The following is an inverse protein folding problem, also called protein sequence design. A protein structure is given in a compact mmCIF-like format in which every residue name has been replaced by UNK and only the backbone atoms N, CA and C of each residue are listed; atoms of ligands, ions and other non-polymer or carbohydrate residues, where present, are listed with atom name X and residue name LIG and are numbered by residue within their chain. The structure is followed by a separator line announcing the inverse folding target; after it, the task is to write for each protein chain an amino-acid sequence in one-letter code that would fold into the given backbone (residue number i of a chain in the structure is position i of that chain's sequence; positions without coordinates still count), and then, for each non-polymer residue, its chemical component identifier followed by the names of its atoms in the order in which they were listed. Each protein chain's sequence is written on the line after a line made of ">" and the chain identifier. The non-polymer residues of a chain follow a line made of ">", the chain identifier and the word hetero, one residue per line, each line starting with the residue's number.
data_IF_558245825968
#
_entry.id   IF_558245825968
#
_cell.length_a   1.000
_cell.length_b   1.000
_cell.length_c   1.000
_cell.angle_alpha   90.00
_cell.angle_beta   90.00
_cell.angle_gamma   90.00
#
_symmetry.space_group_name_H-M   'P 1'
#
loop_
_entity.id
_entity.type
_entity.pdbx_description
1 polymer ?
#
# COMPACT_ATOMS: atom_id res chain seq x y z
N UNK A 1 -14.00 -15.84 16.14
CA UNK A 1 -14.06 -14.57 16.20
C UNK A 1 -12.70 -13.49 16.13
N UNK A 2 -11.52 -14.40 16.67
CA UNK A 2 -10.05 -13.40 16.49
C UNK A 2 -9.42 -13.46 15.30
N UNK A 3 -9.92 -14.21 14.36
CA UNK A 3 -9.21 -14.18 12.84
C UNK A 3 -9.78 -13.13 12.05
N UNK A 4 -11.24 -13.58 12.30
CA UNK A 4 -11.78 -12.10 11.42
C UNK A 4 -11.10 -10.59 11.54
N UNK A 5 -11.38 -10.05 13.29
CA UNK A 5 -10.85 -9.09 13.47
C UNK A 5 -9.42 -9.16 13.40
N UNK A 6 -8.52 -10.47 13.21
CA UNK A 6 -7.25 -9.74 13.02
C UNK A 6 -6.59 -8.91 10.97
N UNK A 7 -7.78 -10.06 10.40
CA UNK A 7 -7.90 -9.77 9.05
C UNK A 7 -8.48 -7.89 8.86
N UNK A 8 -9.54 -7.97 9.27
CA UNK A 8 -10.19 -6.87 9.01
C UNK A 8 -8.98 -5.58 9.98
N UNK A 9 -8.28 -5.61 10.81
CA UNK A 9 -7.51 -4.89 11.59
C UNK A 9 -6.30 -4.39 10.68
N UNK A 10 -5.70 -5.44 10.04
CA UNK A 10 -4.41 -5.21 9.27
C UNK A 10 -4.94 -5.07 8.06
N UNK A 11 -6.22 -5.08 7.06
CA UNK A 11 -6.84 -4.27 6.54
C UNK A 11 -7.20 -3.05 6.22
N UNK A 12 -7.67 -2.16 7.36
CA UNK A 12 -7.57 -1.16 7.95
C UNK A 12 -6.23 -0.48 8.23
N UNK A 13 -5.24 -1.06 8.68
CA UNK A 13 -3.72 -0.54 9.25
C UNK A 13 -3.03 -0.11 7.59
N UNK A 14 -3.35 -1.25 6.90
CA UNK A 14 -2.83 -1.41 5.18
C UNK A 14 -3.52 0.04 4.27
N UNK A 15 -4.88 0.05 4.28
CA UNK A 15 -5.20 1.49 3.92
C UNK A 15 -4.88 2.72 4.49
N UNK A 16 -4.65 2.77 5.76
CA UNK A 16 -3.47 3.99 6.35
C UNK A 16 -2.14 3.98 5.96
N UNK A 17 -1.45 2.95 6.20
CA UNK A 17 -0.37 2.78 5.58
C UNK A 17 0.14 3.72 4.43
N UNK A 18 -0.79 2.94 3.60
CA UNK A 18 -0.56 3.07 1.86
C UNK A 18 -1.10 5.03 1.75
N UNK A 19 -2.25 5.13 2.42
CA UNK A 19 -2.66 6.74 2.51
C UNK A 19 -1.52 7.64 2.76
N UNK A 20 -0.84 7.29 3.85
CA UNK A 20 0.16 8.23 4.76
C UNK A 20 0.80 8.34 4.06
N UNK A 21 1.83 7.41 3.78
CA UNK A 21 2.97 7.34 2.70
C UNK A 21 2.90 7.96 1.31
N UNK A 22 1.38 7.61 0.89
CA UNK A 22 0.99 8.10 -0.40
C UNK A 22 1.00 9.86 -0.41
N UNK A 23 0.14 10.43 0.99
CA UNK A 23 0.13 11.30 0.99
C UNK A 23 1.87 12.69 1.39
N UNK A 24 2.22 11.76 1.74
CA UNK A 24 4.03 12.24 2.14
C UNK A 24 4.65 12.50 0.70
N UNK A 25 4.56 11.61 -0.19
CA UNK A 25 4.95 11.16 -1.65
C UNK A 25 4.52 12.78 -2.21
N UNK A 26 2.90 12.89 -2.16
CA UNK A 26 2.48 13.97 -2.37
C UNK A 26 2.69 15.75 -2.01
N UNK A 27 3.10 15.56 -0.85
CA UNK A 27 3.64 16.35 0.03
C UNK A 27 5.16 17.09 -0.87
N UNK A 28 6.42 15.78 -1.10
CA UNK A 28 7.42 15.74 -1.53
C UNK A 28 7.57 16.19 -3.16
N UNK A 29 6.51 16.03 -4.22
CA UNK A 29 6.56 15.88 -5.39
C UNK A 29 5.30 16.19 -6.17
N UNK A 30 4.42 16.25 -5.41
CA UNK A 30 2.83 17.04 -6.16
C UNK A 30 2.09 17.07 -5.38
N UNK A 31 1.08 18.27 -5.23
CA UNK A 31 0.22 18.88 -4.60
C UNK A 31 -0.19 17.35 -4.09
N UNK A 32 -1.05 16.89 -2.33
CA UNK A 32 -1.74 16.15 -2.20
C UNK A 32 -2.85 15.70 -2.92
N UNK A 33 -3.36 16.49 -3.49
CA UNK A 33 -4.90 16.56 -4.29
C UNK A 33 -4.22 15.27 -5.36
N UNK A 34 -3.22 14.68 -5.36
CA UNK A 34 -2.42 13.42 -6.64
C UNK A 34 -2.34 12.15 -5.71
N UNK A 35 -3.06 12.20 -4.57
CA UNK A 35 -3.14 10.92 -3.90
C UNK A 35 -4.37 10.78 -2.80
N UNK A 36 -5.50 10.73 -3.86
CA UNK A 36 -7.08 10.31 -2.88
C UNK A 36 -6.89 9.41 -1.84
N UNK A 37 -7.51 9.44 -1.54
CA UNK A 37 -8.06 8.15 -0.16
C UNK A 37 -8.28 6.76 -0.88
N UNK A 38 -9.60 6.96 -2.45
CA UNK A 38 -9.70 6.17 -3.25
C UNK A 38 -8.59 5.68 -3.80
N UNK A 39 -7.70 5.76 -4.16
CA UNK A 39 -6.05 5.28 -4.32
C UNK A 39 -5.57 4.08 -3.64
N UNK A 40 -4.93 4.79 -2.35
CA UNK A 40 -4.62 4.13 -1.08
C UNK A 40 -5.49 3.03 -1.10
N UNK A 41 -6.99 3.18 -0.53
CA UNK A 41 -7.79 1.89 -0.82
C UNK A 41 -7.49 1.18 -1.90
N UNK A 42 -7.56 1.31 -3.24
CA UNK A 42 -6.97 0.13 -4.68
C UNK A 42 -5.67 -0.52 -4.40
N UNK A 43 -4.63 0.64 -3.80
CA UNK A 43 -3.22 -0.15 -3.80
C UNK A 43 -3.25 -1.06 -2.40
N UNK A 44 -4.18 -0.83 -1.17
CA UNK A 44 -4.48 -1.62 0.13
C UNK A 44 -4.72 -2.81 -0.12
N UNK A 45 -6.17 -3.27 -1.66
CA UNK A 45 -6.66 -4.24 -1.74
C UNK A 45 -5.74 -5.12 -2.45
N UNK A 46 -5.32 -4.23 -3.84
CA UNK A 46 -3.67 -4.76 -4.59
C UNK A 46 -3.02 -5.26 -3.96
N UNK A 47 -2.79 -4.76 -2.73
CA UNK A 47 -1.59 -5.56 -1.86
C UNK A 47 -1.84 -6.71 -1.11
N UNK A 48 -3.47 -6.74 -0.28
CA UNK A 48 -3.81 -7.89 0.52
C UNK A 48 -4.18 -9.20 -0.61
N UNK A 49 -4.78 -8.73 -1.72
CA UNK A 49 -4.97 -9.85 -2.93
C UNK A 49 -3.62 -10.10 -3.42
N UNK A 50 -3.04 -9.42 -3.79
CA UNK A 50 -1.58 -9.64 -3.75
C UNK A 50 -0.43 -10.78 -2.57
N UNK A 51 -0.65 -10.43 -1.42
CA UNK A 51 -0.24 -11.05 -0.61
C UNK A 51 -0.69 -12.61 -0.13
N UNK A 52 -2.02 -13.19 -1.08
CA UNK A 52 -2.79 -14.55 -1.16
C UNK A 52 -1.72 -15.24 -1.88
N UNK A 53 -1.25 -14.27 -2.94
CA UNK A 53 -0.42 -14.81 -3.96
C UNK A 53 1.03 -14.76 -3.72
N UNK A 54 2.05 -15.41 -2.50
CA UNK A 54 2.62 -14.83 -2.78
C UNK A 54 3.26 -13.22 -1.99
N UNK A 55 4.15 -12.85 -1.44
CA UNK A 55 4.50 -11.62 -0.87
C UNK A 55 4.72 -10.79 -1.83
N UNK A 56 5.74 -10.85 -2.74
CA UNK A 56 5.73 -10.23 -4.31
C UNK A 56 4.89 -10.06 -4.95
N UNK A 57 3.72 -10.68 -4.82
CA UNK A 57 2.05 -10.31 -5.84
C UNK A 57 2.03 -8.89 -4.99
N UNK A 58 1.67 -9.17 -4.19
CA UNK A 58 1.23 -7.91 -3.51
C UNK A 58 2.48 -6.18 -3.77
N UNK A 59 3.35 -6.62 -3.45
CA UNK A 59 4.51 -5.46 -3.79
C UNK A 59 4.41 -5.26 -5.40
N UNK A 60 4.15 -6.39 -6.34
CA UNK A 60 3.96 -5.89 -7.62
C UNK A 60 2.89 -5.15 -8.12
N UNK A 61 1.48 -5.55 -7.63
CA UNK A 61 0.11 -5.04 -8.03
C UNK A 61 -0.48 -4.11 -7.33
N UNK A 62 0.47 -3.80 -5.99
CA UNK A 62 0.51 -2.45 -5.65
C UNK A 62 1.31 -1.04 -6.62
N UNK A 63 2.38 -1.41 -6.76
CA UNK A 63 2.89 -0.63 -7.66
C UNK A 63 2.19 -0.55 -9.07
N UNK A 64 1.66 -1.81 -9.62
CA UNK A 64 1.43 -1.27 -10.52
C UNK A 64 -0.30 -0.81 -10.82
N UNK A 65 -0.89 -0.70 -9.76
CA UNK A 65 -2.16 0.41 -9.23
C UNK A 65 -1.84 1.84 -9.36
N UNK A 66 -0.60 2.11 -8.52
CA UNK A 66 -0.07 3.53 -8.55
C UNK A 66 0.15 4.14 -10.11
N UNK A 67 0.89 3.22 -10.62
CA UNK A 67 1.70 3.20 -11.67
C UNK A 67 0.20 4.08 -13.37
N UNK A 68 -0.97 3.23 -12.94
CA UNK A 68 -1.96 3.05 -13.53
C UNK A 68 -2.50 3.91 -13.36
N UNK A 69 -3.17 4.64 -11.96
CA UNK A 69 -3.46 5.79 -11.71
C UNK A 69 -2.66 7.05 -12.06
N UNK A 70 -1.55 6.78 -11.99
CA UNK A 70 -0.81 7.99 -12.64
C UNK A 70 -0.40 8.47 -13.81
N UNK A 71 -0.35 6.89 -14.31
CA UNK A 71 -0.61 6.83 -16.65
C UNK A 71 -1.85 7.90 -16.71
N UNK A 72 -3.27 7.81 -16.25
CA UNK A 72 -3.88 8.83 -16.55
C UNK A 72 -3.63 10.61 -16.59
N UNK A 73 -2.68 11.17 -16.23
CA UNK A 73 -2.51 12.37 -15.50
C UNK A 73 -1.43 12.81 -16.76
N UNK A 74 -1.94 14.12 -17.71
CA UNK A 74 -0.72 14.68 -18.57
C UNK A 74 0.71 15.02 -18.14
N UNK A 75 0.88 14.61 -16.98
CA UNK A 75 2.25 15.38 -16.15
C UNK A 75 2.85 13.90 -15.70
N UNK A 76 2.54 12.67 -16.28
CA UNK A 76 3.27 11.32 -16.16
C UNK A 76 4.69 11.36 -16.74
N UNK A 77 5.31 10.68 -15.76
CA UNK A 77 6.94 10.13 -16.29
C UNK A 77 7.20 8.89 -15.51
N UNK A 78 7.11 7.96 -16.45
CA UNK A 78 7.30 6.59 -15.96
C UNK A 78 7.93 6.28 -15.21
N UNK A 79 9.49 6.79 -15.33
CA UNK A 79 10.78 5.75 -14.53
C UNK A 79 10.44 6.48 -13.09
N UNK A 80 10.09 7.72 -13.10
CA UNK A 80 10.20 8.37 -11.62
C UNK A 80 8.53 7.83 -10.85
N UNK A 81 7.86 7.93 -11.10
CA UNK A 81 6.60 7.13 -10.72
C UNK A 81 6.91 5.63 -10.70
N UNK A 82 7.32 4.69 -11.61
CA UNK A 82 7.39 3.16 -10.67
C UNK A 82 8.46 3.32 -9.81
N UNK A 83 9.14 3.94 -9.60
CA UNK A 83 10.12 4.02 -8.95
C UNK A 83 9.52 4.38 -7.32
N UNK A 84 8.78 5.47 -7.49
CA UNK A 84 7.55 5.50 -6.32
C UNK A 84 6.97 4.99 -5.85
N UNK A 85 6.14 4.26 -6.45
CA UNK A 85 5.31 2.80 -6.74
C UNK A 85 6.23 2.15 -6.30
N UNK A 86 7.21 1.18 -6.09
CA UNK A 86 7.54 0.45 -5.52
C UNK A 86 8.19 0.59 -4.35
N UNK A 87 8.70 2.09 -4.24
CA UNK A 87 9.65 2.45 -2.58
C UNK A 87 8.01 2.76 -1.53
N UNK A 88 7.13 3.05 -2.21
CA UNK A 88 5.83 3.21 -1.39
C UNK A 88 5.28 1.68 -1.19
N UNK A 89 5.00 1.04 -2.03
CA UNK A 89 5.03 -0.06 -1.99
C UNK A 89 5.57 -1.29 -1.07
N UNK A 90 7.13 -0.81 -0.95
CA UNK A 90 8.01 -1.78 0.17
C UNK A 90 8.42 -1.30 1.44
N UNK A 91 7.80 -0.04 1.74
CA UNK A 91 7.84 0.49 2.24
C UNK A 91 6.88 -0.06 3.54
N UNK A 92 5.50 0.03 2.87
CA UNK A 92 4.08 -0.53 3.41
C UNK A 92 3.93 -2.21 3.45
N UNK A 93 4.68 -2.67 2.36
CA UNK A 93 5.05 -3.93 2.73
C UNK A 93 5.74 -4.52 4.28
N UNK A 94 7.10 -3.76 4.50
CA UNK A 94 7.77 -3.83 5.44
C UNK A 94 7.02 -3.67 6.73
N UNK A 95 6.38 -2.55 6.57
CA UNK A 95 5.64 -2.10 7.99
C UNK A 95 4.07 -3.02 7.88
N UNK A 96 3.69 -4.00 7.08
CA UNK A 96 2.71 -4.68 7.48
C UNK A 96 3.49 -6.03 7.87
N UNK A 97 4.48 -6.87 7.45
CA UNK A 97 5.02 -7.62 7.95
C UNK A 97 5.42 -7.84 9.22
N UNK A 98 5.54 -6.33 10.00
CA UNK A 98 6.22 -6.32 11.52
C UNK A 98 5.00 -6.11 12.02
N UNK A 99 4.14 -5.67 11.85
CA UNK A 99 2.76 -5.13 12.42
C UNK A 99 1.61 -6.78 12.47
N UNK A 100 1.82 -7.15 10.96
CA UNK A 100 1.08 -8.41 11.12
C UNK A 100 2.17 -9.70 12.29
N UNK A 101 3.23 -9.65 12.01
CA UNK A 101 3.89 -10.46 13.15
C UNK A 101 3.94 -10.12 15.26
N UNK A 102 4.06 -8.92 15.13
CA UNK A 102 3.43 -8.46 16.38
C UNK A 102 2.04 -8.34 16.59
N UNK A 103 0.96 -8.56 15.93
CA UNK A 103 -0.22 -8.91 16.18
C UNK A 103 -0.60 -10.35 16.32
N UNK A 104 0.31 -10.93 15.74
CA UNK A 104 0.09 -12.92 15.59
C UNK A 104 0.46 -12.98 16.68
N UNK A 105 1.81 -12.27 17.41
CA UNK A 105 2.45 -12.59 18.51
C UNK A 105 1.27 -13.14 19.73
N UNK A 106 0.58 -11.80 19.83
CA UNK A 106 -0.04 -11.61 20.60
C UNK A 106 -1.61 -12.39 20.78
N UNK A 107 -1.53 -13.32 19.64
CA UNK A 107 -2.79 -14.12 19.52
C UNK A 107 -2.10 -15.54 20.22
N UNK A 108 -0.68 -16.18 20.09
CA UNK A 108 -0.33 -16.82 20.69
C UNK A 108 -0.19 -16.89 22.51
N UNK A 109 0.14 -15.26 22.68
CA UNK A 109 1.22 -15.48 23.91
C UNK A 109 -0.82 -15.40 25.43
#
# INVERSE_FOLDING_TARGET
>A
MELVVFFLLLAFISVGLFWLTGTIYGLLRRPAIYFPFTLALKMAAAAVFGTLLFIFGGLVLSTLVFTFEFKKRPDYRPLPIVLAGVTISLICSIALYFIAFFLAWQVFD
#
